data_IF_738452571141
#
_entry.id   IF_738452571141
#
_cell.length_a   1.000
_cell.length_b   1.000
_cell.length_c   1.000
_cell.angle_alpha   90.00
_cell.angle_beta   90.00
_cell.angle_gamma   90.00
#
_symmetry.space_group_name_H-M   'P 1'
#
loop_
_entity.id
_entity.type
_entity.pdbx_description
1 polymer ?
#
# COMPACT_ATOMS: atom_id res chain seq x y z
N UNK A 1 18.38 22.81 -1.34
CA UNK A 1 18.77 21.82 -0.60
C UNK A 1 17.33 21.92 0.24
N UNK A 2 16.82 20.41 0.17
CA UNK A 2 15.77 20.29 1.70
C UNK A 2 15.89 21.47 3.06
N UNK A 3 15.35 22.13 3.21
CA UNK A 3 15.79 22.93 4.64
C UNK A 3 15.30 22.27 5.79
N UNK A 4 16.44 22.31 6.47
CA UNK A 4 16.10 21.50 8.27
C UNK A 4 14.65 21.92 8.57
N UNK A 5 13.57 21.42 9.06
CA UNK A 5 12.53 21.83 9.57
C UNK A 5 12.84 22.01 11.02
N UNK A 6 12.29 23.07 11.65
CA UNK A 6 12.53 23.52 13.21
C UNK A 6 11.10 21.77 13.76
N UNK A 7 10.96 22.14 15.14
CA UNK A 7 10.07 21.25 15.54
C UNK A 7 8.30 21.98 15.48
N UNK A 8 8.67 23.39 15.52
CA UNK A 8 7.56 24.22 15.01
C UNK A 8 6.56 23.96 13.98
N UNK A 9 7.56 23.64 13.10
CA UNK A 9 7.31 23.39 11.20
C UNK A 9 6.61 22.48 11.46
N UNK A 10 6.60 21.46 11.83
CA UNK A 10 6.28 20.02 12.20
C UNK A 10 4.89 20.23 12.72
N UNK A 11 5.11 20.41 13.99
CA UNK A 11 3.54 20.76 14.66
C UNK A 11 2.64 21.52 13.90
N UNK A 12 3.25 22.37 13.23
CA UNK A 12 2.17 23.69 12.48
C UNK A 12 1.61 22.40 11.30
N UNK A 13 2.47 21.81 10.68
CA UNK A 13 2.19 20.87 9.58
C UNK A 13 0.94 19.99 9.64
N UNK A 14 0.48 19.71 11.06
CA UNK A 14 -0.13 19.05 11.74
C UNK A 14 -1.76 20.13 11.96
N UNK A 15 -1.35 21.40 12.34
CA UNK A 15 -2.16 22.42 12.67
C UNK A 15 -2.31 22.48 14.49
N UNK A 16 -0.96 22.33 15.15
CA UNK A 16 -1.03 22.27 16.13
C UNK A 16 0.09 23.35 16.80
N UNK A 17 -0.40 24.12 17.79
CA UNK A 17 0.55 25.37 18.45
C UNK A 17 1.55 24.40 19.01
N UNK A 18 2.54 25.40 18.81
CA UNK A 18 4.16 25.05 19.27
C UNK A 18 3.67 25.44 20.82
N UNK A 19 2.83 25.45 22.12
CA UNK A 19 2.52 25.16 23.22
C UNK A 19 2.40 23.77 23.33
N UNK A 20 1.96 22.97 22.36
CA UNK A 20 2.15 21.51 22.06
C UNK A 20 3.42 20.82 22.55
N UNK A 21 4.53 21.39 22.01
CA UNK A 21 6.11 20.76 22.23
C UNK A 21 6.42 20.64 23.65
N UNK A 22 5.43 20.91 25.10
CA UNK A 22 6.29 20.58 26.11
C UNK A 22 5.41 19.24 26.21
N UNK A 23 4.13 18.78 25.64
CA UNK A 23 3.52 17.84 26.11
C UNK A 23 4.20 16.90 25.43
N UNK A 24 4.51 16.98 23.97
CA UNK A 24 4.99 16.08 23.02
C UNK A 24 6.59 15.72 23.80
N UNK A 25 7.07 16.86 24.54
CA UNK A 25 8.30 16.77 24.96
C UNK A 25 8.84 16.20 26.06
N UNK A 26 9.08 15.15 26.32
CA UNK A 26 10.36 14.74 26.71
C UNK A 26 10.86 14.42 28.37
N UNK A 27 9.47 14.82 28.84
CA UNK A 27 8.84 14.45 30.80
C UNK A 27 8.55 13.65 31.07
N UNK A 28 8.10 12.90 29.77
CA UNK A 28 7.36 11.66 30.09
C UNK A 28 8.52 10.32 29.52
N UNK A 29 9.33 10.27 30.52
CA UNK A 29 10.59 9.73 29.99
C UNK A 29 10.67 7.85 29.41
N UNK A 30 9.18 7.85 29.96
CA UNK A 30 8.52 6.59 29.06
C UNK A 30 8.22 6.52 27.67
N UNK A 31 8.06 7.56 27.30
CA UNK A 31 7.52 8.42 25.74
C UNK A 31 9.33 7.96 24.82
N UNK A 32 9.83 8.76 25.37
CA UNK A 32 11.19 9.22 25.25
C UNK A 32 11.90 8.26 24.84
N UNK A 33 11.86 6.75 26.05
CA UNK A 33 12.53 5.73 26.23
C UNK A 33 11.77 5.02 24.72
N UNK A 34 10.37 4.80 24.45
CA UNK A 34 9.64 4.12 23.28
C UNK A 34 10.31 4.12 22.30
N UNK A 35 10.67 5.18 22.22
CA UNK A 35 10.84 6.34 20.58
C UNK A 35 12.50 6.01 20.31
N UNK A 36 12.86 6.17 20.98
CA UNK A 36 14.50 6.28 21.17
C UNK A 36 15.12 4.69 21.19
N UNK A 37 14.55 3.82 21.84
CA UNK A 37 14.34 2.35 22.37
C UNK A 37 14.10 1.38 20.71
N UNK A 38 12.69 2.31 19.91
CA UNK A 38 12.42 1.41 18.71
C UNK A 38 12.94 2.72 17.23
N UNK A 39 14.09 3.01 17.87
CA UNK A 39 14.49 4.33 16.56
C UNK A 39 15.00 3.52 15.66
N UNK A 40 16.16 2.48 16.21
CA UNK A 40 16.60 1.69 15.24
C UNK A 40 15.86 0.59 14.53
N UNK A 41 14.85 -0.03 14.82
CA UNK A 41 13.89 -0.32 14.30
C UNK A 41 12.74 0.36 13.16
N UNK A 42 12.33 1.26 13.67
CA UNK A 42 12.13 2.30 12.88
C UNK A 42 12.96 3.15 11.67
N UNK A 43 14.14 3.02 11.85
CA UNK A 43 15.03 3.25 10.37
C UNK A 43 15.21 2.02 9.71
N UNK A 44 15.52 1.11 10.18
CA UNK A 44 15.81 -0.03 9.21
C UNK A 44 14.43 -0.21 8.26
N UNK A 45 13.12 -0.03 9.03
CA UNK A 45 11.97 -0.19 8.28
C UNK A 45 11.86 0.94 6.93
N UNK A 46 12.20 2.20 7.78
CA UNK A 46 12.36 3.28 6.79
C UNK A 46 13.23 2.65 5.54
N UNK A 47 14.41 2.93 5.95
CA UNK A 47 15.39 1.56 4.73
C UNK A 47 14.85 1.22 3.85
N UNK A 48 14.08 0.07 4.43
CA UNK A 48 13.37 -1.40 3.94
C UNK A 48 12.23 -0.55 3.05
N UNK A 49 11.27 0.12 3.17
CA UNK A 49 10.61 1.17 2.35
C UNK A 49 11.44 2.33 1.48
N UNK A 50 12.36 2.18 1.23
CA UNK A 50 12.92 3.24 0.32
C UNK A 50 12.53 3.30 -1.08
N UNK A 51 12.71 1.69 -1.24
CA UNK A 51 11.95 1.85 -3.11
C UNK A 51 10.76 2.73 -3.03
N UNK A 52 9.20 2.91 -2.44
CA UNK A 52 8.63 3.37 -2.61
C UNK A 52 8.12 5.08 -1.92
N UNK A 53 8.88 5.16 -0.56
CA UNK A 53 9.08 6.40 0.02
C UNK A 53 9.12 7.76 -0.55
N UNK A 54 10.54 7.63 -1.00
CA UNK A 54 10.33 8.77 -1.98
C UNK A 54 9.11 9.66 -2.94
N UNK A 55 8.87 8.71 -3.65
CA UNK A 55 7.72 8.23 -4.62
C UNK A 55 6.52 9.06 -3.89
N UNK A 56 6.14 8.83 -2.56
CA UNK A 56 4.94 8.76 -2.08
C UNK A 56 5.33 10.09 -1.00
N UNK A 57 6.40 10.71 -1.09
CA UNK A 57 6.75 11.77 -0.08
C UNK A 57 5.84 13.06 -1.38
N UNK A 58 6.86 13.07 -2.50
CA UNK A 58 6.12 13.56 -3.87
C UNK A 58 4.83 13.80 -4.06
N UNK A 59 4.25 12.72 -4.27
CA UNK A 59 2.79 12.27 -4.33
C UNK A 59 1.80 12.96 -2.95
N UNK A 60 2.18 13.51 -1.92
CA UNK A 60 1.52 13.88 -0.64
C UNK A 60 1.67 15.39 -0.88
N UNK A 61 3.35 15.68 -1.24
CA UNK A 61 3.15 17.16 -1.42
C UNK A 61 2.69 18.12 -2.89
N UNK A 62 2.76 17.52 -3.65
CA UNK A 62 2.21 17.69 -4.95
C UNK A 62 0.64 18.08 -5.00
N UNK A 63 0.27 16.80 -3.58
CA UNK A 63 -1.36 17.14 -3.09
C UNK A 63 -1.82 17.73 -1.94
N UNK A 64 -0.73 18.77 -1.82
CA UNK A 64 -0.99 20.08 -0.47
C UNK A 64 -1.05 18.74 0.88
N UNK A 65 -0.55 17.95 0.84
CA UNK A 65 -0.62 16.84 2.09
C UNK A 65 0.71 16.84 3.08
N UNK A 66 0.58 17.12 4.25
CA UNK A 66 1.87 17.10 4.98
C UNK A 66 2.59 16.25 4.25
N UNK A 67 3.67 16.07 4.39
CA UNK A 67 4.85 15.08 4.22
C UNK A 67 5.00 14.36 5.32
N UNK A 68 5.01 14.41 6.55
CA UNK A 68 4.98 13.84 7.57
C UNK A 68 3.54 12.82 7.85
N UNK A 69 2.68 12.75 7.36
CA UNK A 69 1.63 11.65 6.74
C UNK A 69 2.49 10.56 6.42
N UNK A 70 3.72 10.82 6.04
CA UNK A 70 4.38 9.24 5.57
C UNK A 70 4.35 8.47 6.85
N UNK A 71 4.65 8.80 8.31
CA UNK A 71 4.91 8.40 9.26
C UNK A 71 3.39 7.71 9.73
N UNK A 72 2.17 8.42 9.19
CA UNK A 72 1.05 7.86 9.18
C UNK A 72 0.98 6.20 8.59
N UNK A 73 1.77 6.16 6.95
CA UNK A 73 1.90 4.41 6.35
C UNK A 73 3.06 4.01 7.51
N UNK A 74 4.19 4.46 7.88
CA UNK A 74 4.85 3.75 8.96
C UNK A 74 4.14 3.10 10.04
N UNK A 75 3.41 4.09 10.57
CA UNK A 75 2.40 3.65 11.67
C UNK A 75 1.32 2.33 11.29
N UNK A 76 0.73 2.39 10.08
CA UNK A 76 -0.25 1.67 9.46
C UNK A 76 0.30 0.03 9.19
N UNK A 77 1.55 0.10 8.51
CA UNK A 77 2.08 -1.09 7.98
C UNK A 77 3.92 -1.08 7.78
N UNK A 78 4.68 -0.10 8.10
CA UNK A 78 5.96 0.17 8.49
C UNK A 78 6.35 0.13 7.11
N UNK A 79 5.36 0.57 5.55
CA UNK A 79 5.48 0.45 4.41
C UNK A 79 5.33 -1.05 3.57
N UNK A 80 4.65 -1.72 4.32
CA UNK A 80 4.55 -2.96 3.76
C UNK A 80 3.48 -3.11 3.00
N UNK A 81 3.81 -3.23 1.37
CA UNK A 81 2.56 -3.51 0.66
C UNK A 81 2.02 -4.92 0.94
N UNK A 82 2.38 -6.06 1.86
CA UNK A 82 2.36 -6.87 1.96
C UNK A 82 1.11 -7.29 2.74
N UNK A 83 0.94 -6.04 4.17
CA UNK A 83 0.37 -6.01 4.97
C UNK A 83 -0.91 -6.26 4.93
N UNK A 84 -1.41 -6.95 5.69
CA UNK A 84 -2.71 -7.84 6.19
C UNK A 84 -3.18 -7.81 7.65
N UNK A 85 -4.35 -6.96 8.13
CA UNK A 85 -4.76 -7.02 9.25
C UNK A 85 -5.66 -8.08 9.47
N UNK A 86 -6.22 -8.63 11.00
CA UNK A 86 -7.39 -9.41 11.43
C UNK A 86 -8.35 -8.77 10.94
N UNK A 87 -8.62 -6.97 10.85
CA UNK A 87 -10.01 -6.82 10.28
C UNK A 87 -10.08 -6.42 8.79
N UNK A 88 -9.12 -7.40 8.31
CA UNK A 88 -8.98 -7.03 6.64
C UNK A 88 -8.45 -5.47 6.09
N UNK A 89 -7.87 -4.79 6.93
CA UNK A 89 -7.40 -3.51 6.09
C UNK A 89 -6.08 -4.14 5.40
N UNK A 90 -5.52 -3.53 4.29
CA UNK A 90 -4.41 -4.04 3.55
C UNK A 90 -3.17 -3.04 2.96
N UNK A 91 -1.84 -3.33 2.78
CA UNK A 91 -1.18 -2.95 2.12
C UNK A 91 -0.58 -1.41 3.25
N UNK A 92 0.03 -0.48 2.33
CA UNK A 92 1.34 0.52 2.92
C UNK A 92 0.24 1.57 4.17
N UNK A 93 -1.39 1.41 3.23
CA UNK A 93 -2.26 2.71 3.87
C UNK A 93 -3.21 1.60 4.78
N UNK A 94 -3.24 0.96 4.93
CA UNK A 94 -3.91 -0.10 5.49
C UNK A 94 -5.69 0.16 5.41
N UNK A 95 -5.43 0.42 4.19
CA UNK A 95 -7.41 1.19 3.60
C UNK A 95 -8.10 -0.63 3.98
N UNK A 96 -9.36 0.35 4.72
CA UNK A 96 -10.44 -0.98 4.83
C UNK A 96 -11.05 -1.14 3.44
N UNK A 97 -11.27 -2.41 3.26
CA UNK A 97 -12.28 -2.91 1.95
C UNK A 97 -13.64 -1.69 1.30
N UNK A 98 -14.12 -1.55 2.43
CA UNK A 98 -15.04 -0.10 2.15
C UNK A 98 -14.65 0.98 1.36
N UNK A 99 -13.78 1.59 2.73
CA UNK A 99 -13.45 2.83 2.06
C UNK A 99 -12.32 2.60 0.86
N UNK A 100 -11.35 1.92 0.80
CA UNK A 100 -10.46 1.66 -0.97
C UNK A 100 -11.52 1.27 -1.89
N UNK A 101 -12.81 1.08 -1.63
CA UNK A 101 -13.60 0.40 -2.82
C UNK A 101 -14.26 2.45 -3.28
N UNK A 102 -14.91 2.76 -1.69
CA UNK A 102 -14.91 4.13 -1.85
C UNK A 102 -14.31 5.28 -2.56
N UNK A 103 -12.89 4.95 -2.33
CA UNK A 103 -12.13 5.76 -3.18
C UNK A 103 -11.18 5.52 -4.46
N UNK A 104 -11.98 4.26 -5.01
CA UNK A 104 -11.83 4.26 -6.28
C UNK A 104 -10.93 2.96 -7.02
N UNK A 105 -10.48 2.15 -6.00
CA UNK A 105 -9.54 1.03 -5.28
C UNK A 105 -10.63 -0.32 -5.75
N UNK A 106 -9.79 -0.83 -7.07
CA UNK A 106 -10.39 -2.10 -7.09
C UNK A 106 -10.13 -3.37 -6.19
N UNK A 107 -10.73 -4.01 -5.86
CA UNK A 107 -10.52 -4.72 -5.00
C UNK A 107 -11.01 -6.68 -5.77
N UNK A 108 -10.83 -7.38 -6.19
CA UNK A 108 -11.09 -8.69 -7.14
C UNK A 108 -10.43 -9.96 -6.66
N UNK A 109 -10.48 -11.11 -7.06
CA UNK A 109 -9.67 -12.18 -6.80
C UNK A 109 -8.40 -12.54 -7.49
N UNK A 110 -8.15 -11.35 -8.23
CA UNK A 110 -6.89 -11.23 -9.58
C UNK A 110 -6.12 -9.84 -8.57
N UNK A 111 -6.56 -8.80 -8.62
CA UNK A 111 -6.11 -7.36 -7.66
C UNK A 111 -6.46 -6.96 -6.76
N UNK A 112 -5.38 -6.81 -5.52
CA UNK A 112 -5.75 -5.69 -4.76
C UNK A 112 -5.17 -4.87 -4.90
N UNK A 113 -5.89 -3.72 -5.17
CA UNK A 113 -5.15 -2.34 -5.57
C UNK A 113 -4.41 -1.59 -4.43
N UNK A 114 -5.41 -1.84 -3.09
CA UNK A 114 -5.13 -1.18 -1.42
C UNK A 114 -3.58 -1.60 -1.35
N UNK A 115 -2.81 -2.30 -2.13
CA UNK A 115 -1.40 -3.08 -2.20
C UNK A 115 -0.88 -2.39 -3.67
N UNK A 116 -1.11 -1.87 -4.28
CA UNK A 116 -0.43 -1.11 -5.71
C UNK A 116 0.29 -0.26 -4.58
N UNK A 117 1.10 0.45 -4.51
CA UNK A 117 1.80 1.57 -3.97
C UNK A 117 1.64 2.75 -4.56
N UNK A 118 1.14 3.63 -5.73
CA UNK A 118 1.03 4.25 -6.18
C UNK A 118 -0.66 4.52 -6.11
N UNK A 119 -1.67 3.59 -7.01
CA UNK A 119 -3.08 3.63 -6.62
C UNK A 119 -3.41 3.94 -5.20
N UNK A 120 -2.95 2.83 -4.05
CA UNK A 120 -3.09 3.05 -2.59
C UNK A 120 -2.98 4.41 -2.30
N UNK A 121 -1.70 4.85 -2.72
CA UNK A 121 -1.64 6.56 -2.24
C UNK A 121 -2.53 7.27 -2.98
N UNK A 122 -2.40 7.00 -3.62
CA UNK A 122 -3.87 8.24 -4.31
C UNK A 122 -4.99 8.04 -3.63
N UNK A 123 -5.60 6.68 -3.01
CA UNK A 123 -6.80 6.67 -1.97
C UNK A 123 -6.56 6.88 -0.92
N UNK A 124 -5.45 7.16 -0.29
CA UNK A 124 -5.20 7.52 1.06
C UNK A 124 -5.28 9.31 0.96
N UNK A 125 -4.39 9.84 -0.11
CA UNK A 125 -4.81 11.50 0.10
C UNK A 125 -6.08 11.65 -0.16
N UNK A 126 -7.00 10.68 -1.28
CA UNK A 126 -8.20 11.33 -1.55
C UNK A 126 -9.17 11.02 0.28
N UNK A 127 -8.55 9.97 0.85
CA UNK A 127 -9.50 10.19 2.36
C UNK A 127 -9.01 11.16 3.24
N UNK A 128 -7.53 11.00 3.25
CA UNK A 128 -7.24 12.38 4.18
C UNK A 128 -7.66 13.50 3.82
N UNK A 129 -7.78 14.28 2.43
CA UNK A 129 -8.54 15.54 2.10
C UNK A 129 -9.97 15.12 2.82
N UNK A 130 -10.66 14.11 2.48
CA UNK A 130 -12.22 13.99 3.18
C UNK A 130 -11.74 14.20 4.26
N UNK A 131 -10.84 13.80 5.22
CA UNK A 131 -11.28 13.61 6.63
C UNK A 131 -10.68 15.17 7.07
N UNK A 132 -9.83 15.40 6.30
CA UNK A 132 -9.21 16.75 6.50
C UNK A 132 -11.00 18.02 6.33
N UNK A 133 -11.23 18.08 5.32
CA UNK A 133 -12.26 18.60 4.82
C UNK A 133 -13.61 18.28 6.32
N UNK A 134 -14.00 17.38 6.51
CA UNK A 134 -15.09 17.06 7.56
C UNK A 134 -14.20 17.54 9.27
N UNK A 135 -13.00 17.41 9.67
CA UNK A 135 -12.43 17.78 10.87
C UNK A 135 -11.73 18.91 11.32
N UNK A 136 -11.12 19.76 9.97
CA UNK A 136 -11.17 21.51 9.81
C UNK A 136 -9.39 21.08 10.38
N UNK A 137 -9.05 20.25 10.78
CA UNK A 137 -7.73 20.17 11.22
C UNK A 137 -6.68 18.54 11.04
N UNK A 138 -5.49 19.10 10.74
CA UNK A 138 -4.87 17.78 10.09
C UNK A 138 -4.53 16.36 11.43
N UNK A 139 -4.33 17.08 12.38
CA UNK A 139 -3.67 15.90 13.52
C UNK A 139 -5.51 15.46 13.55
N UNK A 140 -6.47 15.92 13.89
CA UNK A 140 -7.81 15.22 13.47
C UNK A 140 -7.87 14.59 12.79
N UNK A 141 -7.92 14.74 11.45
CA UNK A 141 -8.18 14.19 10.38
C UNK A 141 -7.07 13.00 10.54
N UNK A 142 -5.70 12.83 11.03
CA UNK A 142 -4.92 11.43 11.47
C UNK A 142 -5.17 10.73 12.13
N UNK A 143 -6.06 11.32 13.36
CA UNK A 143 -6.58 10.67 14.45
C UNK A 143 -8.26 10.00 13.63
N UNK A 144 -8.84 10.47 12.85
CA UNK A 144 -10.06 9.51 12.10
C UNK A 144 -9.32 8.98 11.40
N UNK A 145 -8.26 8.88 10.88
CA UNK A 145 -8.43 8.13 9.97
C UNK A 145 -7.85 6.52 10.89
N UNK A 146 -7.44 6.39 12.24
CA UNK A 146 -7.39 5.66 12.64
C UNK A 146 -8.56 4.76 13.51
N UNK A 147 -9.41 6.05 14.03
CA UNK A 147 -10.64 5.42 14.70
C UNK A 147 -12.06 5.38 13.89
N UNK A 148 -11.91 6.57 12.78
CA UNK A 148 -12.92 6.61 12.27
C UNK A 148 -13.63 7.83 12.25
N UNK A 149 -14.61 8.94 11.77
CA UNK A 149 -14.96 10.21 11.72
C UNK A 149 -15.91 10.36 12.65
N UNK A 150 -17.03 9.56 12.81
CA UNK A 150 -17.99 9.18 13.68
C UNK A 150 -17.58 9.00 14.82
N UNK A 151 -16.47 8.18 15.29
CA UNK A 151 -16.02 7.92 16.34
C UNK A 151 -15.29 9.42 17.22
N UNK A 152 -14.52 9.97 16.51
CA UNK A 152 -13.75 11.13 16.74
C UNK A 152 -15.22 12.30 17.19
N UNK A 153 -15.59 12.29 16.32
CA UNK A 153 -17.08 13.72 16.24
C UNK A 153 -17.63 13.57 17.99
N UNK A 154 -18.03 12.21 18.00
CA UNK A 154 -18.44 11.15 19.05
C UNK A 154 -17.46 11.75 20.90
N UNK A 155 -16.27 11.62 20.31
CA UNK A 155 -15.11 11.87 21.46
C UNK A 155 -15.09 13.64 21.52
N UNK A 156 -15.56 14.49 20.51
CA UNK A 156 -15.11 15.54 20.67
C UNK A 156 -16.13 16.11 21.26
N UNK A 157 -17.60 15.82 21.05
CA UNK A 157 -18.66 15.89 21.69
C UNK A 157 -18.92 15.69 23.01
N UNK A 158 -18.11 14.88 23.42
CA UNK A 158 -18.08 14.11 25.11
C UNK A 158 -16.83 15.16 25.40
N UNK A 159 -15.98 15.68 24.98
CA UNK A 159 -14.97 16.24 25.78
C UNK A 159 -15.29 17.86 25.68
N UNK A 160 -16.43 18.14 24.70
CA UNK A 160 -16.30 19.94 24.56
C UNK A 160 -15.50 21.06 24.22
N UNK A 161 -14.15 19.97 23.45
CA UNK A 161 -13.48 20.43 23.05
C UNK A 161 -12.85 19.54 21.91
N UNK A 162 -11.76 20.49 21.18
CA UNK A 162 -11.26 19.69 20.38
C UNK A 162 -9.69 19.35 20.60
N UNK A 163 -9.04 20.26 21.62
CA UNK A 163 -7.78 20.14 21.94
C UNK A 163 -6.61 19.06 22.18
N UNK A 164 -6.10 18.78 21.64
CA UNK A 164 -5.07 17.98 21.66
C UNK A 164 -4.95 16.80 23.32
N UNK A 165 -4.68 17.86 23.95
CA UNK A 165 -4.33 17.54 25.24
C UNK A 165 -5.57 16.58 25.64
N UNK A 166 -6.93 17.16 25.85
CA UNK A 166 -8.22 17.01 26.19
C UNK A 166 -8.35 16.00 25.73
N UNK A 167 -8.19 15.76 24.23
CA UNK A 167 -8.45 14.50 23.67
C UNK A 167 -7.39 12.92 23.97
N UNK A 168 -6.58 13.29 24.58
CA UNK A 168 -5.76 12.70 24.76
C UNK A 168 -5.40 12.26 26.24
N UNK A 169 -6.01 12.76 26.78
CA UNK A 169 -6.45 12.31 28.47
C UNK A 169 -6.76 10.77 28.45
N UNK A 170 -6.28 10.49 29.22
CA UNK A 170 -5.76 8.66 29.63
C UNK A 170 -6.91 8.68 30.61
N UNK A 171 -7.24 8.91 32.06
CA UNK A 171 -8.37 8.92 32.37
C UNK A 171 -9.57 9.65 32.08
N UNK A 172 -9.74 10.43 30.97
CA UNK A 172 -11.22 10.69 30.17
C UNK A 172 -11.31 9.68 29.27
N UNK A 173 -10.44 9.32 29.20
CA UNK A 173 -10.40 8.27 27.67
C UNK A 173 -11.50 8.60 26.29
N UNK A 174 -11.44 9.91 26.23
CA UNK A 174 -12.33 9.90 25.19
C UNK A 174 -12.44 9.16 23.86
N UNK A 175 -11.42 8.86 23.99
CA UNK A 175 -10.90 8.14 22.44
C UNK A 175 -9.91 6.71 22.79
N UNK A 176 -10.24 5.64 22.01
CA UNK A 176 -9.37 4.43 22.34
C UNK A 176 -7.74 4.37 22.44
N UNK A 177 -6.91 3.64 23.59
CA UNK A 177 -5.86 3.62 23.39
C UNK A 177 -5.41 3.70 22.13
N UNK A 178 -5.63 3.11 21.47
CA UNK A 178 -4.85 2.48 20.12
C UNK A 178 -4.99 4.05 19.51
N UNK A 179 -5.84 4.89 18.81
CA UNK A 179 -5.66 5.81 18.51
C UNK A 179 -5.38 6.93 19.42
N UNK A 180 -5.08 6.99 20.73
CA UNK A 180 -4.01 8.36 21.48
C UNK A 180 -2.82 7.45 21.38
N UNK A 181 -2.32 6.65 21.16
CA UNK A 181 -1.22 6.57 20.73
C UNK A 181 -0.27 6.28 19.54
N UNK A 182 -1.58 6.22 18.62
CA UNK A 182 -1.21 6.64 17.15
C UNK A 182 -0.94 7.93 16.86
N UNK A 183 -1.56 8.95 17.20
CA UNK A 183 -1.13 10.21 16.88
C UNK A 183 -0.06 10.58 17.28
N UNK A 184 0.36 10.33 18.71
CA UNK A 184 1.88 10.75 19.16
C UNK A 184 2.82 9.90 18.59
N UNK A 185 2.71 8.41 18.45
CA UNK A 185 3.88 8.15 17.73
C UNK A 185 3.94 8.47 16.08
N UNK A 186 3.07 9.09 15.40
CA UNK A 186 3.19 10.14 13.95
C UNK A 186 4.23 11.41 14.88
N UNK A 187 3.23 11.93 15.43
CA UNK A 187 4.15 13.06 15.77
C UNK A 187 5.47 13.09 16.33
N UNK A 188 5.65 12.24 17.21
CA UNK A 188 7.31 11.70 17.60
C UNK A 188 8.20 11.72 16.72
N UNK A 189 7.58 10.44 15.74
CA UNK A 189 8.57 10.03 14.44
C UNK A 189 8.84 11.21 13.39
N UNK A 190 7.98 12.14 13.51
CA UNK A 190 7.80 13.44 12.45
C UNK A 190 8.79 14.16 13.10
N UNK A 191 8.95 14.56 14.30
CA UNK A 191 9.96 15.25 15.33
C UNK A 191 11.34 14.54 15.16
N UNK A 192 11.24 13.32 15.47
CA UNK A 192 12.84 12.25 15.25
C UNK A 192 13.32 12.07 14.02
N UNK A 193 12.61 11.86 13.07
CA UNK A 193 13.44 12.41 11.98
C UNK A 193 13.50 13.34 11.12
N UNK A 194 13.28 14.51 11.45
CA UNK A 194 13.42 15.68 10.70
C UNK A 194 14.49 16.54 12.24
N UNK A 195 15.05 16.47 13.11
CA UNK A 195 15.80 16.52 14.74
C UNK A 195 17.12 16.20 13.47
N UNK A 196 17.90 17.30 12.94
CA UNK A 196 18.98 17.16 12.38
C UNK A 196 20.48 16.97 13.40
N UNK A 197 20.04 17.19 14.18
CA UNK A 197 21.34 16.40 15.74
C UNK A 197 21.49 15.06 15.67
N UNK A 198 19.92 14.46 15.75
CA UNK A 198 19.50 12.89 16.04
C UNK A 198 20.32 12.42 14.48
N UNK A 199 20.05 13.08 13.71
CA UNK A 199 20.51 12.40 12.05
C UNK A 199 22.13 12.33 12.14
N UNK A 200 22.43 13.31 12.24
CA UNK A 200 23.86 13.67 12.33
C UNK A 200 24.35 13.05 12.66
N UNK A 201 24.34 12.57 14.42
CA UNK A 201 25.26 12.30 15.04
C UNK A 201 25.15 10.35 15.37
N UNK A 202 24.27 9.84 14.02
CA UNK A 202 24.06 8.66 14.01
C UNK A 202 24.21 8.40 11.96
N UNK A 203 25.06 9.59 11.84
CA UNK A 203 25.63 9.42 10.30
C UNK A 203 24.34 8.91 9.06
N UNK A 204 23.00 9.52 9.57
CA UNK A 204 22.03 9.41 8.85
C UNK A 204 21.08 10.23 7.93
N UNK A 205 22.40 11.32 7.94
CA UNK A 205 21.59 12.95 6.83
C UNK A 205 21.37 12.62 5.83
N UNK A 206 21.18 11.31 4.64
CA UNK A 206 20.62 11.24 3.85
C UNK A 206 19.20 11.03 3.91
N UNK A 207 18.41 10.79 5.28
CA UNK A 207 16.92 10.96 4.88
C UNK A 207 16.50 11.97 4.53
N UNK A 208 17.39 12.97 5.35
CA UNK A 208 16.83 14.57 4.57
C UNK A 208 17.29 14.89 3.00
N UNK A 209 17.75 14.41 2.29
CA UNK A 209 18.25 14.05 1.16
C UNK A 209 17.66 13.19 0.24
N UNK A 210 16.68 12.10 0.47
CA UNK A 210 16.01 10.55 0.20
C UNK A 210 15.16 11.65 -0.35
N UNK A 211 14.65 12.45 -1.77
CA UNK A 211 14.12 12.70 -2.33
C UNK A 211 14.07 13.22 -4.22
N UNK A 212 15.27 12.56 -4.66
CA UNK A 212 16.04 13.50 -5.77
C UNK A 212 14.97 12.50 -7.09
N UNK A 213 14.31 11.74 -7.02
CA UNK A 213 13.08 11.02 -7.93
C UNK A 213 12.68 10.14 -7.75
N UNK A 214 11.63 9.59 -8.58
CA UNK A 214 11.07 8.34 -7.98
C UNK A 214 11.77 7.00 -9.10
N UNK A 215 11.72 6.18 -7.74
CA UNK A 215 12.62 5.36 -8.28
C UNK A 215 11.81 4.00 -8.97
N UNK A 216 10.29 4.04 -9.07
CA UNK A 216 10.02 3.05 -9.85
C UNK A 216 8.98 4.50 -11.02
N UNK A 217 8.64 3.27 -12.12
CA UNK A 217 7.87 3.70 -13.18
C UNK A 217 6.91 2.70 -13.55
N UNK A 218 5.52 3.17 -14.05
CA UNK A 218 4.85 2.26 -14.17
C UNK A 218 4.46 2.14 -15.91
N UNK A 219 4.67 0.66 -16.26
CA UNK A 219 4.45 0.01 -17.79
C UNK A 219 3.15 -0.47 -18.38
N UNK A 220 2.28 0.07 -18.94
CA UNK A 220 1.07 -0.25 -19.76
C UNK A 220 1.61 -1.83 -20.34
N UNK A 221 0.86 -2.99 -19.71
CA UNK A 221 1.12 -4.06 -20.11
C UNK A 221 -0.38 -4.80 -20.40
N UNK A 222 -0.40 -5.60 -21.52
CA UNK A 222 -1.27 -6.48 -22.15
C UNK A 222 -1.98 -7.29 -20.75
N UNK A 223 -3.18 -6.99 -20.58
CA UNK A 223 -4.38 -8.40 -19.64
C UNK A 223 -4.25 -9.42 -19.98
N UNK A 224 -3.63 -10.24 -19.47
CA UNK A 224 -3.28 -11.85 -19.43
C UNK A 224 -2.02 -12.31 -19.26
N UNK A 225 -0.98 -11.18 -19.48
CA UNK A 225 0.55 -11.35 -19.63
C UNK A 225 1.06 -11.70 -18.66
N UNK A 226 2.13 -13.37 -18.50
CA UNK A 226 2.89 -13.63 -17.44
C UNK A 226 3.70 -12.63 -16.85
N UNK A 227 3.69 -12.33 -15.35
CA UNK A 227 4.99 -11.63 -14.94
C UNK A 227 6.28 -11.97 -15.20
N UNK A 228 6.47 -13.39 -15.43
CA UNK A 228 7.58 -13.85 -15.58
C UNK A 228 8.49 -13.39 -16.91
N UNK A 229 7.66 -12.87 -17.56
CA UNK A 229 7.98 -12.43 -19.26
C UNK A 229 8.13 -10.95 -19.30
N UNK A 230 7.61 -10.59 -18.05
CA UNK A 230 7.84 -8.75 -17.78
C UNK A 230 9.36 -9.32 -17.27
N UNK A 231 9.26 -10.09 -15.93
CA UNK A 231 10.55 -10.15 -15.53
C UNK A 231 12.04 -10.46 -16.26
N UNK A 232 11.77 -11.57 -16.95
CA UNK A 232 12.55 -11.55 -18.34
C UNK A 232 13.17 -10.27 -19.24
N UNK A 233 12.00 -9.86 -19.41
CA UNK A 233 12.15 -8.85 -20.66
C UNK A 233 13.11 -7.75 -19.95
N UNK A 234 13.51 -7.48 -18.54
CA UNK A 234 14.10 -6.30 -18.33
C UNK A 234 14.94 -6.89 -16.86
N UNK A 235 15.75 -8.45 -17.11
CA UNK A 235 16.74 -9.28 -16.67
C UNK A 235 16.45 -9.05 -15.30
N UNK A 236 15.14 -9.00 -14.47
CA UNK A 236 14.89 -9.27 -13.21
C UNK A 236 14.35 -10.53 -12.82
N UNK A 237 14.21 -11.22 -11.59
CA UNK A 237 13.91 -12.07 -11.15
C UNK A 237 12.51 -11.44 -10.61
N UNK A 238 11.46 -13.01 -11.11
CA UNK A 238 10.40 -12.63 -10.51
C UNK A 238 9.70 -12.45 -9.51
N UNK A 239 10.67 -12.97 -8.27
CA UNK A 239 10.10 -12.34 -6.83
C UNK A 239 10.79 -10.92 -6.76
N UNK A 240 11.52 -10.11 -7.19
CA UNK A 240 11.80 -8.91 -7.85
C UNK A 240 11.02 -8.03 -8.37
N UNK A 241 10.41 -8.72 -9.58
CA UNK A 241 9.65 -7.65 -10.36
C UNK A 241 7.52 -7.52 -9.38
N UNK A 242 7.76 -8.70 -8.68
CA UNK A 242 6.11 -9.18 -7.91
C UNK A 242 6.57 -8.07 -6.42
N UNK A 243 8.14 -7.54 -5.88
CA UNK A 243 8.11 -6.79 -4.81
C UNK A 243 7.48 -5.19 -4.97
N UNK A 244 7.44 -4.81 -6.37
CA UNK A 244 6.56 -3.88 -7.30
C UNK A 244 5.04 -3.96 -7.16
N UNK A 245 5.22 -4.89 -7.04
CA UNK A 245 3.57 -5.02 -8.25
C UNK A 245 2.79 -6.12 -6.94
N UNK A 246 2.71 -6.13 -5.83
CA UNK A 246 2.14 -6.65 -4.68
C UNK A 246 0.49 -6.61 -4.86
N UNK A 247 0.16 -5.83 -5.97
CA UNK A 247 -1.61 -6.06 -6.18
C UNK A 247 -1.77 -7.09 -6.77
N UNK A 248 -0.94 -7.45 -7.78
CA UNK A 248 -1.52 -9.20 -8.22
C UNK A 248 -1.39 -10.14 -7.57
N UNK A 249 -2.57 -10.51 -7.25
CA UNK A 249 -2.56 -12.11 -6.11
C UNK A 249 -1.78 -13.21 -6.63
N UNK A 250 -1.64 -13.48 -8.01
CA UNK A 250 -1.38 -14.20 -9.53
C UNK A 250 -0.03 -13.66 -9.75
N UNK A 251 0.66 -14.43 -10.42
CA UNK A 251 2.02 -14.58 -10.91
C UNK A 251 1.61 -14.06 -12.77
N UNK A 252 0.90 -13.60 -12.94
CA UNK A 252 0.21 -13.14 -13.99
C UNK A 252 -0.77 -11.66 -14.04
N UNK A 253 -1.19 -11.09 -15.17
CA UNK A 253 -1.88 -9.86 -14.97
C UNK A 253 -3.26 -10.02 -15.13
N UNK A 254 -4.20 -9.54 -14.54
CA UNK A 254 -5.85 -10.22 -14.37
C UNK A 254 -6.02 -10.28 -16.19
N UNK A 255 -7.06 -11.62 -16.56
CA UNK A 255 -7.44 -11.75 -17.80
C UNK A 255 -8.15 -10.46 -17.98
N UNK A 256 -8.34 -10.89 -19.75
CA UNK A 256 -9.93 -10.23 -20.17
C UNK A 256 -9.36 -8.87 -21.42
N UNK A 257 -9.78 -7.48 -20.96
CA UNK A 257 -9.57 -6.61 -21.97
C UNK A 257 -9.12 -5.40 -21.77
N UNK A 258 -7.83 -4.85 -22.48
CA UNK A 258 -7.74 -3.71 -21.36
C UNK A 258 -5.92 -3.73 -21.50
N UNK A 259 -5.72 -3.04 -20.62
CA UNK A 259 -3.93 -2.92 -19.99
C UNK A 259 -3.85 -2.67 -18.52
N UNK A 260 -2.51 -3.05 -17.31
CA UNK A 260 -2.78 -3.66 -16.45
C UNK A 260 -1.62 -2.35 -16.72
N UNK A 261 -1.10 -1.47 -15.40
CA UNK A 261 0.30 -0.53 -14.96
C UNK A 261 0.84 -2.22 -14.61
N UNK A 262 2.32 -2.26 -14.53
CA UNK A 262 3.26 -2.88 -13.71
C UNK A 262 4.13 -1.65 -13.31
N UNK A 263 4.54 -1.86 -12.44
CA UNK A 263 5.52 -1.07 -12.10
C UNK A 263 7.05 -1.83 -12.00
N UNK A 264 8.18 -1.02 -12.65
CA UNK A 264 9.91 -1.67 -12.79
C UNK A 264 10.66 -0.36 -12.01
N UNK A 265 11.89 -0.79 -11.82
CA UNK A 265 12.71 -0.04 -11.68
C UNK A 265 12.95 1.47 -12.77
N UNK A 266 13.51 2.57 -12.43
CA UNK A 266 13.18 3.60 -13.49
C UNK A 266 14.38 3.37 -14.55
N UNK A 267 15.31 3.03 -14.19
CA UNK A 267 16.93 2.46 -14.87
C UNK A 267 16.35 1.35 -15.83
N UNK A 268 15.70 0.41 -15.89
CA UNK A 268 14.98 -0.76 -16.23
C UNK A 268 13.92 -0.09 -17.58
N UNK A 269 13.65 1.25 -17.60
CA UNK A 269 12.60 1.30 -18.74
C UNK A 269 13.09 1.77 -20.11
N UNK A 270 14.26 1.79 -20.25
CA UNK A 270 14.96 1.58 -21.65
C UNK A 270 14.77 0.27 -22.16
N UNK A 271 15.26 -0.57 -21.23
CA UNK A 271 15.34 -2.52 -21.73
C UNK A 271 13.96 -2.72 -21.81
N UNK A 272 13.27 -2.19 -20.83
CA UNK A 272 11.82 -2.62 -21.08
C UNK A 272 11.36 -2.03 -22.51
N UNK A 273 11.32 -1.33 -23.00
CA UNK A 273 10.53 -0.64 -24.27
C UNK A 273 11.54 -1.52 -25.52
N UNK A 274 12.85 -1.22 -25.39
CA UNK A 274 13.41 -2.01 -26.61
C UNK A 274 13.35 -3.98 -26.40
N UNK A 275 13.36 -4.16 -25.25
CA UNK A 275 13.15 -5.69 -25.19
C UNK A 275 11.71 -6.82 -25.59
N UNK A 276 10.85 -5.52 -24.83
CA UNK A 276 8.90 -6.06 -24.20
C UNK A 276 8.58 -6.09 -25.63
N UNK A 277 8.85 -6.46 -26.34
CA UNK A 277 7.72 -6.93 -27.14
C UNK A 277 6.46 -7.86 -26.81
N UNK A 278 5.53 -7.32 -27.27
CA UNK A 278 4.15 -8.33 -26.93
C UNK A 278 4.54 -9.63 -27.31
N UNK A 279 5.46 -10.30 -27.07
CA UNK A 279 5.81 -11.75 -27.32
C UNK A 279 4.52 -12.42 -28.25
N UNK A 280 4.87 -12.86 -29.54
CA UNK A 280 4.48 -13.95 -30.16
C UNK A 280 3.42 -14.95 -29.28
N UNK A 281 3.76 -15.58 -28.10
CA UNK A 281 2.69 -16.37 -27.02
C UNK A 281 1.37 -15.14 -26.51
N UNK A 282 1.80 -14.24 -27.43
CA UNK A 282 0.14 -13.07 -27.25
C UNK A 282 -1.19 -14.31 -27.49
N UNK A 283 -1.18 -15.25 -27.84
CA UNK A 283 -2.08 -15.88 -27.74
C UNK A 283 -2.35 -16.86 -26.05
N UNK A 284 -1.71 -16.64 -25.53
CA UNK A 284 -2.54 -17.33 -24.07
C UNK A 284 -2.36 -16.52 -23.05
N UNK A 285 -3.46 -16.73 -22.27
CA UNK A 285 -3.83 -15.94 -21.20
C UNK A 285 -3.87 -16.77 -20.05
N UNK A 286 -4.04 -16.66 -18.54
CA UNK A 286 -4.88 -17.40 -17.69
C UNK A 286 -6.15 -16.70 -17.33
N UNK A 287 -7.06 -18.03 -16.70
CA UNK A 287 -8.17 -17.34 -16.06
C UNK A 287 -8.22 -17.92 -15.21
N UNK A 288 -8.81 -17.72 -13.98
CA UNK A 288 -9.67 -18.16 -12.57
C UNK A 288 -10.80 -18.85 -12.98
N UNK A 289 -10.99 -20.52 -12.75
CA UNK A 289 -11.87 -21.43 -12.61
C UNK A 289 -11.85 -21.65 -10.87
N UNK A 290 -13.35 -21.77 -10.59
CA UNK A 290 -13.72 -22.30 -9.29
C UNK A 290 -14.66 -23.45 -9.65
N UNK A 291 -14.05 -24.61 -9.15
CA UNK A 291 -14.37 -26.28 -9.08
C UNK A 291 -15.96 -26.07 -8.59
N UNK A 292 -16.59 -26.83 -9.21
CA UNK A 292 -18.04 -26.92 -9.29
C UNK A 292 -18.59 -28.63 -8.62
N UNK A 293 -19.24 -28.80 -8.10
CA UNK A 293 -19.75 -29.99 -7.88
C UNK A 293 -19.85 -31.00 -9.54
N UNK A 294 -18.98 -31.73 -8.89
CA UNK A 294 -18.85 -32.75 -10.14
C UNK A 294 -17.95 -32.80 -11.32
N UNK A 295 -17.41 -31.25 -11.60
CA UNK A 295 -16.05 -30.92 -12.21
C UNK A 295 -14.34 -31.98 -11.63
N UNK A 296 -13.65 -32.47 -12.83
CA UNK A 296 -12.86 -32.84 -12.82
C UNK A 296 -11.84 -32.05 -13.14
N UNK A 297 -10.49 -32.60 -13.01
CA UNK A 297 -9.49 -31.76 -14.31
C UNK A 297 -9.32 -31.71 -15.34
N UNK A 298 -10.25 -33.26 -16.08
CA UNK A 298 -10.49 -33.76 -17.16
C UNK A 298 -11.38 -33.06 -17.49
N UNK A 299 -12.51 -32.94 -16.57
CA UNK A 299 -13.82 -32.38 -17.32
C UNK A 299 -13.69 -30.55 -17.97
N UNK A 300 -12.50 -30.09 -16.76
CA UNK A 300 -12.36 -28.56 -16.62
C UNK A 300 -11.34 -28.27 -18.05
N UNK A 301 -10.24 -29.21 -17.80
CA UNK A 301 -9.20 -29.13 -19.13
C UNK A 301 -9.77 -29.21 -20.63
N UNK A 302 -10.99 -30.52 -20.98
CA UNK A 302 -11.64 -30.27 -21.52
C UNK A 302 -12.48 -29.03 -21.91
N UNK A 303 -13.24 -28.61 -20.98
CA UNK A 303 -14.00 -27.07 -20.86
C UNK A 303 -13.39 -26.34 -21.54
N UNK A 304 -11.91 -26.03 -21.06
CA UNK A 304 -11.04 -24.62 -21.43
C UNK A 304 -10.28 -25.14 -23.00
N UNK A 305 -9.75 -26.03 -23.18
CA UNK A 305 -9.50 -26.83 -24.12
C UNK A 305 -7.76 -26.80 -23.88
N UNK A 306 -7.07 -26.68 -22.49
CA UNK A 306 -6.24 -26.67 -22.07
C UNK A 306 -5.33 -28.06 -21.79
N UNK A 307 -4.18 -28.19 -21.58
CA UNK A 307 -3.49 -29.25 -21.11
C UNK A 307 -4.45 -29.39 -19.53
N UNK A 308 -4.14 -31.07 -19.41
CA UNK A 308 -4.09 -31.44 -17.89
C UNK A 308 -2.88 -30.70 -16.76
N UNK A 309 -1.77 -31.62 -17.39
CA UNK A 309 -0.68 -31.23 -17.05
C UNK A 309 -0.01 -29.65 -16.62
N UNK A 310 -0.18 -28.98 -17.82
CA UNK A 310 -0.29 -27.42 -17.61
C UNK A 310 -0.77 -26.73 -16.38
N UNK A 311 -2.45 -27.58 -16.45
CA UNK A 311 -3.19 -27.13 -15.34
C UNK A 311 -2.49 -27.49 -14.06
N UNK A 312 -2.05 -28.63 -13.88
CA UNK A 312 -1.87 -29.45 -12.57
C UNK A 312 -0.16 -28.45 -12.47
N UNK A 313 0.59 -28.18 -13.37
CA UNK A 313 1.68 -27.28 -12.83
C UNK A 313 1.69 -26.10 -12.48
N UNK A 314 0.63 -25.26 -13.11
CA UNK A 314 0.49 -24.16 -12.94
C UNK A 314 0.07 -23.92 -11.34
N UNK A 315 -0.95 -24.42 -11.16
CA UNK A 315 -1.50 -24.58 -9.94
C UNK A 315 -0.88 -25.63 -8.57
N UNK A 316 0.66 -25.81 -9.03
CA UNK A 316 1.34 -27.01 -7.77
C UNK A 316 0.78 -28.06 -7.42
N UNK A 317 -0.51 -28.66 -7.96
CA UNK A 317 -1.11 -29.78 -7.52
C UNK A 317 -1.02 -31.30 -8.55
N UNK A 318 -0.47 -32.08 -7.29
CA UNK A 318 0.10 -32.80 -7.58
C UNK A 318 -1.15 -34.40 -7.72
N UNK A 319 -2.24 -34.11 -7.27
CA UNK A 319 -2.98 -35.19 -7.27
C UNK A 319 -3.89 -34.83 -8.29
N UNK A 320 -5.14 -35.51 -8.56
CA UNK A 320 -6.06 -35.31 -9.34
C UNK A 320 -7.24 -34.52 -8.40
N UNK A 321 -7.34 -34.95 -7.52
CA UNK A 321 -8.70 -34.78 -5.98
C UNK A 321 -8.69 -33.19 -6.39
N UNK A 322 -10.11 -32.61 -6.38
CA UNK A 322 -10.21 -31.33 -6.72
C UNK A 322 -11.42 -30.97 -5.47
N UNK A 323 -11.34 -30.18 -4.43
CA UNK A 323 -12.58 -29.42 -3.48
C UNK A 323 -13.23 -28.28 -4.73
N UNK A 324 -14.48 -28.91 -4.11
CA UNK A 324 -15.72 -27.62 -4.90
C UNK A 324 -15.27 -26.57 -4.00
N UNK A 325 -15.37 -25.36 -4.62
CA UNK A 325 -14.83 -23.68 -4.67
C UNK A 325 -13.38 -24.07 -4.65
N UNK A 326 -12.49 -24.59 -5.19
CA UNK A 326 -11.04 -24.91 -5.25
C UNK A 326 -11.04 -24.13 -6.22
N UNK A 327 -9.98 -22.98 -5.99
CA UNK A 327 -9.67 -21.65 -7.48
C UNK A 327 -8.79 -22.32 -7.77
N UNK A 328 -8.89 -22.82 -9.37
CA UNK A 328 -7.76 -23.10 -10.11
C UNK A 328 -7.40 -21.81 -11.25
N UNK A 329 -6.11 -22.16 -11.29
CA UNK A 329 -5.24 -20.93 -12.63
C UNK A 329 -5.56 -21.52 -13.84
N UNK A 330 -6.07 -21.38 -15.24
CA UNK A 330 -6.06 -22.37 -16.11
C UNK A 330 -5.74 -21.54 -17.58
N UNK A 331 -4.53 -21.72 -17.97
CA UNK A 331 -4.10 -21.48 -18.99
C UNK A 331 -5.02 -21.47 -20.35
N UNK A 332 -5.37 -20.49 -21.42
CA UNK A 332 -6.41 -20.66 -22.59
C UNK A 332 -5.95 -19.63 -23.25
N UNK A 333 -6.02 -20.25 -24.57
CA UNK A 333 -6.23 -19.50 -25.62
C UNK A 333 -7.02 -18.00 -25.64
N UNK A 334 -6.70 -17.18 -26.12
CA UNK A 334 -7.29 -15.48 -26.16
C UNK A 334 -8.60 -15.94 -27.13
N UNK A 335 -8.45 -16.05 -28.04
CA UNK A 335 -9.22 -15.93 -28.84
C UNK A 335 -10.29 -17.12 -28.79
N UNK A 336 -10.03 -18.19 -28.23
CA UNK A 336 -11.10 -18.86 -27.12
C UNK A 336 -11.89 -18.60 -26.39
N UNK A 337 -11.30 -18.10 -25.45
CA UNK A 337 -11.36 -17.30 -24.33
C UNK A 337 -12.80 -16.23 -25.07
N UNK A 338 -11.96 -14.90 -25.75
CA UNK A 338 -12.96 -14.46 -26.27
C UNK A 338 -14.29 -14.57 -26.69
N UNK A 339 -14.17 -15.23 -27.88
CA UNK A 339 -15.69 -16.32 -28.24
C UNK A 339 -16.69 -16.77 -26.80
N UNK A 340 -16.06 -16.93 -25.63
CA UNK A 340 -16.65 -17.70 -24.71
C UNK A 340 -17.50 -16.31 -24.07
N UNK A 341 -16.48 -15.24 -24.06
CA UNK A 341 -17.62 -14.25 -22.99
C UNK A 341 -18.44 -13.93 -24.23
N UNK A 342 -18.31 -13.53 -25.38
CA UNK A 342 -19.27 -13.05 -26.34
C UNK A 342 -20.79 -14.01 -26.37
N UNK A 343 -20.27 -15.12 -26.58
CA UNK A 343 -21.92 -16.06 -25.81
C UNK A 343 -22.94 -16.63 -24.81
N UNK A 344 -21.67 -15.41 -23.92
CA UNK A 344 -23.04 -15.19 -22.48
C UNK A 344 -22.74 -13.96 -22.15
N UNK A 345 -22.77 -13.07 -23.20
CA UNK A 345 -23.90 -11.55 -23.22
C UNK A 345 -24.71 -12.19 -24.16
#
# INVERSE_FOLDING_TARGET
MPQVRTSENILNSFDLDASFLPSLNMSNATYKRSVKARWDYFVEKFDKGYEVIPTLRLMMIEQGIPQEFLFLAMAESEFSMRAFSPKKASGIWQLMPKTAKEMGLKINNYIDERRDPIKSTKAAIKYLKFLKNITGEWYLAAMAYNCGVGRLQKAIKKAGSKDLEVLLDPQKAYLPRETRNYIRMILGMSLAFNDADVLKNEDREYFLNRGAGSMITGVEVQAGTPLVDIAKAIGLDLNELKRYNKQFRYNFLPPGKGKYTVYIPYDKLALFRQEFQSSRRANEMFVLHYVKKGETLSSIAKKYKSDIKEIKNINEVKSSHLSIKQALIIPVLKDQYKKRVAQKQ
#
